data_IF_257113086236
#
_entry.id   IF_257113086236
#
_cell.length_a   1.000
_cell.length_b   1.000
_cell.length_c   1.000
_cell.angle_alpha   90.00
_cell.angle_beta   90.00
_cell.angle_gamma   90.00
#
_symmetry.space_group_name_H-M   'P 1'
#
loop_
_entity.id
_entity.type
_entity.pdbx_description
1 polymer ?
#
# COMPACT_ATOMS: atom_id res chain seq x y z
N UNK A 1 -14.66 8.95 -10.09
CA UNK A 1 -13.72 8.05 -9.22
C UNK A 1 -11.86 8.57 -9.77
N UNK A 2 -11.63 9.03 -8.43
CA UNK A 2 -9.91 9.20 -8.22
C UNK A 2 -9.40 8.13 -9.62
N UNK A 3 -7.96 8.45 -10.23
CA UNK A 3 -6.99 7.81 -10.78
C UNK A 3 -6.75 6.92 -9.95
N UNK A 4 -6.37 5.71 -10.31
CA UNK A 4 -4.70 4.57 -9.92
C UNK A 4 -3.79 5.73 -9.32
N UNK A 5 -3.36 6.66 -10.31
CA UNK A 5 -1.97 7.50 -9.66
C UNK A 5 -2.46 8.31 -8.75
N UNK A 6 -3.71 8.96 -8.77
CA UNK A 6 -3.91 9.77 -7.42
C UNK A 6 -3.78 8.98 -6.11
N UNK A 7 -4.13 7.88 -6.39
CA UNK A 7 -4.24 7.53 -4.78
C UNK A 7 -2.58 6.44 -4.65
N UNK A 8 -1.83 6.15 -5.54
CA UNK A 8 -0.94 6.37 -5.20
C UNK A 8 0.27 7.34 -4.38
N UNK A 9 -0.29 8.75 -5.00
CA UNK A 9 0.34 9.93 -4.64
C UNK A 9 -0.10 9.92 -3.24
N UNK A 10 -2.09 9.80 -2.40
CA UNK A 10 -2.27 9.59 -1.29
C UNK A 10 -1.30 8.65 -0.33
N UNK A 11 -1.37 7.40 -0.52
CA UNK A 11 -0.58 6.17 -0.19
C UNK A 11 0.86 6.90 0.31
N UNK A 12 1.81 7.33 -0.86
CA UNK A 12 2.95 7.56 -0.07
C UNK A 12 2.80 8.91 0.40
N UNK A 13 1.86 10.43 0.62
CA UNK A 13 1.87 11.07 0.98
C UNK A 13 1.29 10.78 3.09
N UNK A 14 0.02 9.81 2.82
CA UNK A 14 -0.08 9.58 4.03
C UNK A 14 1.04 8.70 4.84
N UNK A 15 1.58 7.71 4.24
CA UNK A 15 2.53 6.93 4.68
C UNK A 15 3.94 7.74 5.11
N UNK A 16 4.09 9.33 4.57
CA UNK A 16 5.25 9.75 5.02
C UNK A 16 4.84 10.67 6.14
N UNK A 17 3.44 11.46 6.41
CA UNK A 17 2.73 11.83 7.34
C UNK A 17 2.81 10.93 8.15
N UNK A 18 3.01 9.82 8.81
CA UNK A 18 2.83 8.60 9.80
C UNK A 18 4.29 8.40 9.94
N UNK A 19 5.31 8.11 9.31
CA UNK A 19 6.57 8.31 10.16
C UNK A 19 6.72 9.80 10.22
N UNK A 20 6.98 10.73 9.86
CA UNK A 20 6.86 12.00 10.61
C UNK A 20 6.36 12.40 11.78
N UNK A 21 5.06 11.90 11.61
CA UNK A 21 4.00 11.71 13.34
C UNK A 21 4.83 10.65 14.34
N UNK A 22 5.75 9.57 14.13
CA UNK A 22 6.70 8.85 14.55
C UNK A 22 5.37 7.46 14.86
N UNK A 23 4.21 7.19 14.32
CA UNK A 23 2.93 6.41 14.53
C UNK A 23 3.81 4.88 13.95
N UNK A 24 4.83 4.89 13.06
CA UNK A 24 5.14 3.58 12.63
C UNK A 24 6.85 3.90 12.88
N UNK A 25 7.44 2.42 12.93
CA UNK A 25 8.55 2.20 13.50
C UNK A 25 9.62 1.68 12.21
N UNK A 26 10.80 2.08 11.56
CA UNK A 26 11.40 1.79 10.77
C UNK A 26 10.41 1.22 9.18
N UNK A 27 10.07 -0.07 9.13
CA UNK A 27 9.61 -0.62 7.75
C UNK A 27 7.79 -0.57 8.23
N UNK A 28 7.28 -0.64 9.48
CA UNK A 28 6.02 -1.20 10.14
C UNK A 28 5.09 -0.37 9.24
N UNK A 29 4.07 -1.04 9.38
CA UNK A 29 2.76 -0.39 9.16
C UNK A 29 2.16 -0.45 7.45
N UNK A 30 1.38 -0.52 7.24
CA UNK A 30 1.13 -0.67 6.03
C UNK A 30 -0.45 0.15 5.45
N UNK A 31 -0.39 0.43 4.13
CA UNK A 31 -1.49 1.33 3.65
C UNK A 31 -2.24 0.52 2.42
N UNK A 32 -3.25 0.69 2.39
CA UNK A 32 -3.84 0.12 1.29
C UNK A 32 -4.97 1.02 0.81
N UNK A 33 -5.46 0.61 -0.69
CA UNK A 33 -6.84 1.31 -0.76
C UNK A 33 -7.57 0.31 -1.84
N UNK A 34 -9.13 0.36 -1.93
CA UNK A 34 -9.69 -0.46 -2.99
C UNK A 34 -9.38 0.19 -4.38
N UNK A 35 -8.92 -0.09 -5.54
CA UNK A 35 -9.17 0.29 -6.47
C UNK A 35 -10.43 0.12 -7.43
N UNK A 36 -11.33 -0.58 -7.15
CA UNK A 36 -12.15 -1.20 -7.97
C UNK A 36 -13.08 -2.84 -7.39
N UNK A 37 -13.43 -3.62 -7.72
CA UNK A 37 -14.67 -5.05 -7.23
C UNK A 37 -13.23 -5.60 -7.00
N UNK A 38 -12.23 -5.53 -7.77
CA UNK A 38 -11.08 -7.05 -8.04
C UNK A 38 -9.57 -6.36 -7.76
N UNK A 39 -9.60 -5.20 -7.47
CA UNK A 39 -7.80 -4.85 -7.70
C UNK A 39 -7.83 -3.88 -6.47
N UNK A 40 -6.95 -4.26 -5.16
CA UNK A 40 -6.39 -3.56 -4.70
C UNK A 40 -5.40 -2.97 -4.21
N UNK A 41 -4.87 -1.59 -4.16
CA UNK A 41 -3.27 -0.80 -4.20
C UNK A 41 -2.88 -1.19 -2.68
N UNK A 42 -1.57 -1.75 -2.57
CA UNK A 42 -1.04 -1.82 -1.38
C UNK A 42 0.22 -1.04 -0.96
N UNK A 43 0.57 -1.20 0.29
CA UNK A 43 2.41 -0.62 0.16
C UNK A 43 3.08 -2.24 0.30
N UNK A 44 4.27 -2.15 -0.22
CA UNK A 44 5.14 -3.14 -0.06
C UNK A 44 5.84 -3.48 0.88
N UNK A 45 6.32 -4.83 1.08
CA UNK A 45 7.18 -5.18 2.24
C UNK A 45 7.78 -4.50 2.66
N UNK A 46 9.09 -4.57 3.83
CA UNK A 46 10.13 -3.91 4.14
C UNK A 46 10.71 -2.59 3.44
N UNK A 47 9.80 -1.61 3.46
CA UNK A 47 10.16 -0.25 3.16
C UNK A 47 9.29 0.63 4.21
N UNK A 48 10.62 1.83 4.51
CA UNK A 48 9.74 2.99 5.10
C UNK A 48 8.83 3.46 4.51
N UNK A 49 7.82 3.73 5.29
CA UNK A 49 6.50 4.58 4.44
C UNK A 49 7.19 5.95 4.51
N UNK A 50 7.73 6.34 5.10
CA UNK A 50 8.59 8.13 4.90
C UNK A 50 9.33 8.48 3.67
N UNK A 51 9.72 6.81 2.88
CA UNK A 51 10.64 6.77 1.43
C UNK A 51 9.81 6.06 0.68
N UNK A 52 8.81 6.23 0.88
CA UNK A 52 8.28 5.22 -0.73
C UNK A 52 8.04 6.14 -1.87
N UNK A 53 7.86 5.84 -2.89
CA UNK A 53 8.25 6.56 -4.03
C UNK A 53 6.35 5.88 -4.69
N UNK A 54 5.47 6.37 -5.33
CA UNK A 54 4.34 5.96 -6.03
C UNK A 54 4.95 4.75 -7.22
N UNK A 55 5.80 4.45 -7.64
CA UNK A 55 6.21 3.05 -7.76
C UNK A 55 6.74 2.14 -7.54
N UNK A 56 6.42 1.89 -5.60
CA UNK A 56 7.05 0.79 -5.07
C UNK A 56 5.88 0.18 -4.65
N UNK A 57 4.72 1.08 -4.98
CA UNK A 57 3.28 0.82 -4.61
C UNK A 57 3.04 -0.79 -5.22
N UNK A 58 2.38 -1.88 -4.82
CA UNK A 58 1.87 -3.02 -5.29
C UNK A 58 0.35 -2.98 -5.69
N UNK A 59 0.01 -3.90 -6.36
CA UNK A 59 -1.64 -3.69 -6.99
C UNK A 59 -1.83 -5.30 -6.51
N UNK A 60 -2.55 -5.66 -6.08
CA UNK A 60 -3.64 -7.33 -5.76
C UNK A 60 -4.58 -7.66 -6.12
N UNK A 61 -4.93 -9.18 -5.95
CA UNK A 61 -6.54 -9.26 -6.52
C UNK A 61 -7.25 -9.25 -5.03
N UNK A 62 -8.19 -9.72 -4.86
CA UNK A 62 -9.27 -10.09 -3.71
C UNK A 62 -8.85 -11.09 -2.97
N UNK A 63 -7.68 -12.04 -3.42
CA UNK A 63 -7.28 -13.30 -2.68
C UNK A 63 -5.93 -13.02 -2.25
N UNK A 64 -5.32 -11.67 -2.61
CA UNK A 64 -4.11 -11.02 -1.69
C UNK A 64 -2.87 -11.46 -3.23
N UNK A 65 -3.15 -12.18 -4.16
CA UNK A 65 -2.12 -12.87 -5.38
C UNK A 65 -1.73 -11.05 -5.57
N UNK A 66 -0.42 -10.81 -5.93
CA UNK A 66 -0.13 -10.13 -7.10
C UNK A 66 -0.13 -9.61 -8.27
N UNK A 67 -1.08 -8.76 -8.97
CA UNK A 67 -1.23 -8.27 -10.14
C UNK A 67 -0.12 -7.62 -10.56
N UNK A 68 0.11 -6.73 -9.98
CA UNK A 68 1.50 -5.74 -10.54
C UNK A 68 2.55 -4.96 -9.40
N UNK A 69 2.98 -4.15 -10.10
CA UNK A 69 4.35 -3.91 -9.21
C UNK A 69 5.80 -4.75 -9.22
N UNK A 70 6.87 -4.08 -8.44
CA UNK A 70 8.29 -4.37 -8.65
C UNK A 70 8.27 -5.14 -7.24
N UNK A 71 7.78 -4.71 -6.35
CA UNK A 71 8.28 -5.08 -5.15
C UNK A 71 7.30 -6.56 -4.29
N UNK A 72 7.75 -6.91 -3.05
CA UNK A 72 6.94 -8.07 -3.25
C UNK A 72 5.58 -7.84 -2.09
N UNK A 73 4.13 -8.34 -2.28
CA UNK A 73 3.18 -7.99 -1.27
C UNK A 73 3.41 -7.40 0.32
N UNK A 74 2.78 -7.02 1.01
CA UNK A 74 3.26 -7.00 2.49
C UNK A 74 2.73 -8.92 3.06
N UNK A 75 3.54 -9.32 3.91
CA UNK A 75 2.56 -9.84 4.47
C UNK A 75 1.67 -10.07 5.33
N UNK A 76 0.96 -8.95 6.06
CA UNK A 76 -0.13 -8.59 6.16
C UNK A 76 -1.23 -8.22 5.73
N UNK A 77 -1.32 -8.67 4.30
CA UNK A 77 -2.27 -8.16 3.29
C UNK A 77 -3.66 -8.87 3.85
N UNK A 78 -3.37 -10.24 3.96
CA UNK A 78 -4.61 -11.10 4.46
C UNK A 78 -5.30 -9.93 5.58
N UNK A 79 -4.98 -9.20 6.47
CA UNK A 79 -5.34 -8.30 7.36
C UNK A 79 -6.82 -6.95 6.73
N UNK A 80 -6.10 -6.81 5.37
CA UNK A 80 -6.67 -5.46 4.58
C UNK A 80 -7.51 -6.58 4.43
N UNK A 81 -7.52 -7.63 3.63
CA UNK A 81 -8.83 -8.22 2.80
C UNK A 81 -10.34 -8.54 3.30
N UNK A 82 -9.77 -8.93 4.85
CA UNK A 82 -10.55 -9.12 5.90
C UNK A 82 -11.74 -7.84 5.74
N UNK A 83 -11.42 -6.54 5.89
CA UNK A 83 -12.34 -5.04 5.56
C UNK A 83 -12.62 -5.21 4.30
N UNK A 84 -12.31 -6.05 3.11
CA UNK A 84 -13.19 -5.66 1.95
C UNK A 84 -13.84 -6.61 1.08
#
# INVERSE_FOLDING_TARGET
>A
MASERHYRQEIVYFGRMLHECGFVAATDGNLSVRLDSRRILVTPTSISKGRMRPSDLVIVDTEGRQLSGRRDVSSEIGMHLLIY
#
